data_IF_324989928444
#
_entry.id   IF_324989928444
#
_cell.length_a   1.000
_cell.length_b   1.000
_cell.length_c   1.000
_cell.angle_alpha   90.00
_cell.angle_beta   90.00
_cell.angle_gamma   90.00
#
_symmetry.space_group_name_H-M   'P 1'
#
loop_
_entity.id
_entity.type
_entity.pdbx_description
1 polymer ?
#
# COMPACT_ATOMS: atom_id res chain seq x y z
N UNK A 1 -17.34 5.19 -8.28
CA UNK A 1 -17.06 4.51 -7.04
C UNK A 1 -17.14 3.48 -6.51
N UNK A 2 -18.32 2.86 -7.32
CA UNK A 2 -18.55 1.33 -7.09
C UNK A 2 -17.11 0.68 -6.39
N UNK A 3 -16.48 0.41 -8.25
CA UNK A 3 -15.54 -0.19 -8.13
C UNK A 3 -13.69 0.11 -7.77
N UNK A 4 -14.19 1.23 -6.81
CA UNK A 4 -12.96 1.50 -5.62
C UNK A 4 -13.11 1.02 -4.67
N UNK A 5 -14.30 1.09 -3.88
CA UNK A 5 -15.03 0.82 -2.75
C UNK A 5 -14.77 -1.03 -2.88
N UNK A 6 -15.06 -1.74 -4.09
CA UNK A 6 -14.91 -2.95 -4.04
C UNK A 6 -13.23 -3.06 -4.22
N UNK A 7 -12.83 -3.01 -4.76
CA UNK A 7 -11.45 -2.93 -4.48
C UNK A 7 -10.77 -2.78 -3.20
N UNK A 8 -10.86 -1.76 -2.15
CA UNK A 8 -10.27 -1.69 -0.96
C UNK A 8 -10.67 -2.52 -0.40
N UNK A 9 -12.23 -3.01 -0.64
CA UNK A 9 -12.93 -4.12 -0.05
C UNK A 9 -12.35 -5.57 -0.08
N UNK A 10 -11.47 -5.63 -1.52
CA UNK A 10 -10.95 -6.77 -2.00
C UNK A 10 -9.66 -7.00 -1.54
N UNK A 11 -8.66 -5.81 -1.17
CA UNK A 11 -7.83 -5.78 -0.60
C UNK A 11 -7.75 -5.74 1.06
N UNK A 12 -8.76 -5.63 1.73
CA UNK A 12 -8.68 -5.77 3.06
C UNK A 12 -8.83 -7.26 3.47
N UNK A 13 -9.74 -8.32 2.16
CA UNK A 13 -9.72 -9.13 2.60
C UNK A 13 -8.50 -10.22 2.16
N UNK A 14 -7.26 -9.72 1.14
CA UNK A 14 -6.53 -10.12 0.70
C UNK A 14 -5.73 -9.98 2.02
N UNK A 15 -5.28 -8.90 2.50
CA UNK A 15 -4.77 -8.75 4.23
C UNK A 15 -4.79 -9.46 5.04
N UNK A 16 -6.13 -9.99 5.51
CA UNK A 16 -6.32 -11.16 6.51
C UNK A 16 -6.38 -12.27 6.25
N UNK A 17 -6.47 -12.50 4.67
CA UNK A 17 -6.17 -14.15 4.03
C UNK A 17 -4.50 -14.01 3.99
N UNK A 18 -3.64 -13.15 4.12
CA UNK A 18 -2.13 -12.96 4.01
C UNK A 18 -1.73 -13.06 5.46
N UNK A 19 -2.07 -12.34 6.45
CA UNK A 19 -2.00 -12.59 7.86
C UNK A 19 -2.63 -13.85 8.27
N UNK A 20 -3.60 -14.57 7.95
CA UNK A 20 -3.77 -15.94 8.48
C UNK A 20 -3.07 -16.57 8.12
N UNK A 21 -2.32 -16.79 7.02
CA UNK A 21 -1.27 -17.73 6.28
C UNK A 21 -0.16 -17.52 7.34
N UNK A 22 0.70 -16.49 7.37
CA UNK A 22 1.48 -16.19 7.96
C UNK A 22 1.19 -16.63 9.17
N UNK A 23 0.20 -16.34 9.89
CA UNK A 23 -0.22 -17.30 11.47
C UNK A 23 -0.29 -18.80 11.60
N UNK A 24 -0.45 -18.77 10.57
CA UNK A 24 -0.83 -20.56 10.52
C UNK A 24 0.58 -21.37 9.89
N UNK A 25 1.57 -20.59 8.88
CA UNK A 25 2.89 -21.21 8.84
C UNK A 25 3.39 -20.94 10.03
N UNK A 26 3.40 -19.93 10.92
CA UNK A 26 4.42 -19.65 11.99
C UNK A 26 3.85 -20.25 13.02
N UNK A 27 2.51 -21.15 12.72
CA UNK A 27 2.33 -21.91 14.48
C UNK A 27 1.97 -23.75 13.69
N UNK A 28 2.50 -23.39 12.49
CA UNK A 28 2.42 -24.58 11.76
C UNK A 28 4.01 -25.78 11.93
N UNK A 29 3.67 -27.01 11.84
CA UNK A 29 4.75 -27.47 11.64
C UNK A 29 6.23 -27.33 11.16
N UNK A 30 5.80 -26.28 9.67
CA UNK A 30 6.81 -26.23 8.79
C UNK A 30 7.29 -24.59 9.52
N UNK A 31 7.09 -24.08 10.68
CA UNK A 31 7.53 -22.89 10.72
C UNK A 31 9.26 -22.98 11.43
N UNK A 32 9.94 -21.62 10.97
CA UNK A 32 11.30 -21.88 11.17
C UNK A 32 11.49 -22.57 12.77
N UNK A 33 10.98 -22.21 13.52
CA UNK A 33 11.15 -22.65 15.08
C UNK A 33 10.76 -24.15 15.47
N UNK A 34 9.90 -24.51 14.67
CA UNK A 34 9.61 -26.22 14.58
C UNK A 34 10.17 -26.70 14.12
N UNK A 35 10.86 -26.36 12.55
CA UNK A 35 11.93 -27.02 12.34
C UNK A 35 13.50 -27.47 12.66
N UNK A 36 13.44 -25.97 13.56
CA UNK A 36 14.80 -25.85 13.91
C UNK A 36 14.28 -26.89 15.43
N UNK A 37 13.69 -27.06 16.06
CA UNK A 37 13.46 -27.95 17.37
C UNK A 37 13.63 -29.30 17.14
N UNK A 38 13.31 -29.68 15.47
CA UNK A 38 13.43 -31.10 15.14
C UNK A 38 14.69 -31.59 14.62
N UNK A 39 15.79 -31.24 15.57
CA UNK A 39 17.14 -31.29 15.35
C UNK A 39 17.29 -32.87 16.11
N UNK A 40 18.12 -33.50 14.95
CA UNK A 40 18.42 -35.27 15.58
C UNK A 40 20.27 -34.76 16.10
N UNK A 41 20.14 -35.17 17.23
CA UNK A 41 21.44 -35.22 17.90
C UNK A 41 22.77 -36.05 16.87
N UNK A 42 23.45 -35.68 16.84
CA UNK A 42 24.64 -36.18 16.22
C UNK A 42 25.02 -38.04 16.96
N UNK A 43 25.06 -37.68 18.16
CA UNK A 43 25.34 -39.18 19.34
C UNK A 43 24.04 -39.88 18.48
N UNK A 44 22.92 -39.63 18.13
CA UNK A 44 21.74 -40.82 17.17
C UNK A 44 22.16 -41.66 16.05
N UNK A 45 23.30 -41.19 15.78
CA UNK A 45 23.51 -41.26 14.24
C UNK A 45 25.00 -42.38 14.90
N UNK A 46 25.92 -42.09 15.75
CA UNK A 46 26.87 -42.50 16.15
C UNK A 46 27.45 -42.83 17.44
N UNK A 47 27.37 -43.94 18.15
CA UNK A 47 27.65 -43.95 19.60
C UNK A 47 28.53 -43.03 20.35
N UNK A 48 28.15 -42.65 21.26
CA UNK A 48 29.45 -41.60 21.99
C UNK A 48 31.04 -41.78 21.88
N UNK A 49 31.24 -43.28 21.69
CA UNK A 49 32.22 -44.13 21.96
C UNK A 49 32.73 -44.77 20.34
N UNK A 50 31.99 -44.63 19.54
CA UNK A 50 32.42 -45.30 18.06
C UNK A 50 32.61 -44.29 16.80
N UNK A 51 33.99 -43.92 16.56
CA UNK A 51 33.88 -43.18 15.66
C UNK A 51 33.79 -43.47 14.49
N UNK A 52 32.80 -43.73 13.76
CA UNK A 52 32.23 -44.15 12.48
C UNK A 52 31.87 -43.09 11.40
N UNK A 53 33.01 -43.10 10.51
CA UNK A 53 33.28 -42.19 9.77
C UNK A 53 32.03 -41.40 8.67
N UNK A 54 31.28 -42.75 7.81
CA UNK A 54 29.92 -42.81 7.45
C UNK A 54 28.87 -42.71 7.93
N UNK A 55 29.11 -42.44 9.42
CA UNK A 55 28.13 -42.03 10.34
C UNK A 55 27.86 -40.24 10.50
N UNK A 56 29.40 -39.68 10.71
CA UNK A 56 29.42 -38.73 10.39
C UNK A 56 29.62 -37.93 9.18
N UNK A 57 29.33 -38.48 7.88
CA UNK A 57 29.30 -38.19 6.59
C UNK A 57 27.54 -37.73 6.67
N UNK A 58 26.55 -39.09 6.93
CA UNK A 58 25.37 -39.07 7.37
C UNK A 58 24.83 -37.80 7.78
N UNK A 59 25.61 -37.41 9.22
CA UNK A 59 25.31 -36.89 9.97
C UNK A 59 25.35 -35.62 9.27
N UNK A 60 26.33 -35.00 8.64
CA UNK A 60 26.56 -33.90 7.69
C UNK A 60 25.57 -33.76 6.90
N UNK A 61 25.36 -34.73 6.51
CA UNK A 61 24.42 -34.43 5.30
C UNK A 61 23.25 -33.68 5.82
N UNK A 62 22.67 -34.74 6.67
CA UNK A 62 21.26 -34.27 7.62
C UNK A 62 21.30 -33.24 7.92
N UNK A 63 22.61 -32.52 8.59
CA UNK A 63 22.51 -31.32 8.80
C UNK A 63 22.40 -29.99 7.87
N UNK A 64 23.05 -30.37 6.79
CA UNK A 64 22.60 -29.65 5.83
C UNK A 64 21.74 -28.86 5.69
N UNK A 65 20.49 -30.10 5.11
CA UNK A 65 19.68 -30.40 4.78
C UNK A 65 18.50 -29.45 5.69
N UNK A 66 18.75 -29.99 6.84
CA UNK A 66 17.99 -29.56 8.15
C UNK A 66 18.11 -27.96 8.06
N UNK A 67 19.36 -27.14 8.24
CA UNK A 67 19.64 -26.24 7.92
C UNK A 67 19.12 -25.24 6.57
N UNK A 68 19.26 -25.92 5.42
CA UNK A 68 18.94 -25.62 3.96
C UNK A 68 16.81 -25.47 4.93
N UNK A 69 16.05 -26.15 5.24
CA UNK A 69 15.03 -26.30 5.24
C UNK A 69 14.41 -25.01 6.50
N UNK A 70 15.19 -25.19 7.39
CA UNK A 70 15.17 -23.49 8.33
C UNK A 70 15.47 -22.45 7.31
N UNK A 71 16.21 -22.35 6.80
CA UNK A 71 16.56 -21.07 5.77
C UNK A 71 15.23 -21.26 4.97
N UNK A 72 15.35 -22.03 4.54
CA UNK A 72 13.37 -21.89 3.23
C UNK A 72 12.43 -21.25 4.14
N UNK A 73 12.37 -22.08 5.07
CA UNK A 73 10.89 -21.90 6.20
C UNK A 73 10.77 -20.19 6.74
N UNK A 74 12.28 -19.78 7.04
CA UNK A 74 12.35 -18.49 7.36
C UNK A 74 12.32 -16.80 6.16
N UNK A 75 12.77 -17.79 5.48
CA UNK A 75 12.60 -16.94 3.84
C UNK A 75 10.92 -16.71 3.78
N UNK A 76 10.18 -18.08 3.87
CA UNK A 76 8.83 -18.07 3.30
C UNK A 76 8.48 -16.82 4.37
N UNK A 77 8.34 -17.29 5.65
CA UNK A 77 7.67 -16.46 6.60
C UNK A 77 7.75 -14.80 6.47
N UNK A 78 8.93 -14.42 6.18
CA UNK A 78 9.30 -13.11 5.77
C UNK A 78 8.65 -12.30 4.28
N UNK A 79 8.69 -13.19 3.10
CA UNK A 79 7.98 -12.96 2.20
C UNK A 79 6.77 -12.89 2.12
N UNK A 80 5.96 -13.78 3.27
CA UNK A 80 4.68 -13.70 3.48
C UNK A 80 4.16 -12.30 4.52
N UNK A 81 4.88 -11.99 5.33
CA UNK A 81 5.34 -10.62 6.04
C UNK A 81 5.33 -9.10 5.31
N UNK A 82 6.60 -9.54 4.12
CA UNK A 82 6.63 -8.17 2.93
C UNK A 82 5.59 -8.44 2.29
N UNK A 83 4.85 -9.37 2.09
CA UNK A 83 3.83 -9.01 1.35
C UNK A 83 2.36 -8.35 2.04
N UNK A 84 2.22 -8.55 3.46
CA UNK A 84 1.10 -8.45 4.35
C UNK A 84 1.56 -6.76 4.53
N UNK A 85 2.66 -6.04 4.86
CA UNK A 85 2.89 -4.51 5.17
C UNK A 85 2.47 -4.27 3.64
N UNK A 86 2.83 -4.72 2.13
CA UNK A 86 2.94 -4.04 1.14
C UNK A 86 1.35 -3.66 0.36
N UNK A 87 0.48 -4.71 1.23
CA UNK A 87 -0.74 -5.00 1.24
C UNK A 87 -1.37 -3.66 2.13
N UNK A 88 -1.03 -3.84 3.26
CA UNK A 88 -1.40 -2.74 3.95
C UNK A 88 -1.09 -1.44 3.64
N UNK A 89 0.17 -1.08 3.19
CA UNK A 89 0.57 0.48 2.61
C UNK A 89 -0.56 0.58 1.49
N UNK A 90 -1.07 -0.35 0.48
CA UNK A 90 -1.93 0.00 -0.58
C UNK A 90 -3.32 0.24 0.17
N UNK A 91 -3.55 -0.04 1.03
CA UNK A 91 -5.26 -0.14 1.77
C UNK A 91 -4.81 1.45 2.26
N UNK A 92 -3.76 2.16 3.14
CA UNK A 92 -3.77 3.36 3.77
C UNK A 92 -3.46 4.35 2.72
N UNK A 93 -2.52 3.60 1.73
CA UNK A 93 -2.88 4.79 0.53
C UNK A 93 -4.06 5.11 -0.34
N UNK A 94 -4.93 3.93 -0.38
CA UNK A 94 -6.20 4.13 -0.92
C UNK A 94 -7.06 5.27 -0.12
N UNK A 95 -7.31 4.80 0.93
CA UNK A 95 -8.23 5.50 1.84
C UNK A 95 -7.64 7.06 1.98
N UNK A 96 -6.51 7.39 1.69
CA UNK A 96 -6.01 8.60 1.35
C UNK A 96 -6.09 9.43 0.36
N UNK A 97 -6.49 8.57 -0.54
CA UNK A 97 -6.39 8.85 -1.97
C UNK A 97 -7.94 9.87 -1.82
N UNK A 98 -8.86 8.27 -1.72
CA UNK A 98 -10.32 9.00 -1.93
C UNK A 98 -10.57 10.15 -1.11
N UNK A 99 -10.17 9.98 0.13
CA UNK A 99 -10.81 10.72 0.49
C UNK A 99 -10.68 12.75 0.62
N UNK A 100 -9.37 12.62 -0.01
CA UNK A 100 -8.67 13.75 -0.40
C UNK A 100 -9.63 13.92 -1.92
N UNK A 101 -9.77 13.05 -2.39
CA UNK A 101 -10.66 13.10 -3.95
C UNK A 101 -11.95 13.93 -3.35
N UNK A 102 -12.81 13.20 -2.50
CA UNK A 102 -13.78 13.81 -1.89
C UNK A 102 -14.08 15.24 -1.75
N UNK A 103 -13.17 15.14 -0.21
CA UNK A 103 -12.75 16.75 -0.50
C UNK A 103 -12.31 18.09 -1.43
N UNK A 104 -11.91 17.45 -1.79
CA UNK A 104 -11.20 18.34 -3.27
C UNK A 104 -12.91 18.45 -4.44
N UNK A 105 -13.48 17.23 -4.09
CA UNK A 105 -14.92 17.65 -5.23
C UNK A 105 -16.03 18.10 -4.49
N UNK A 106 -15.98 18.23 -3.25
CA UNK A 106 -16.74 19.29 -2.35
C UNK A 106 -16.19 21.12 -2.59
N UNK A 107 -15.14 21.34 -2.60
CA UNK A 107 -15.05 22.27 -2.28
C UNK A 107 -14.54 22.93 -4.41
N UNK A 108 -14.62 21.99 -4.88
CA UNK A 108 -14.81 22.52 -6.29
C UNK A 108 -16.71 22.98 -6.38
N UNK A 109 -17.54 21.92 -6.16
CA UNK A 109 -18.94 21.71 -6.22
C UNK A 109 -19.33 23.59 -5.13
N UNK A 110 -18.64 23.39 -4.12
CA UNK A 110 -19.16 24.83 -3.77
C UNK A 110 -18.87 25.88 -4.34
N UNK A 111 -17.84 26.12 -5.02
CA UNK A 111 -17.28 27.07 -5.83
C UNK A 111 -18.46 27.08 -7.18
N UNK A 112 -18.51 25.95 -7.85
CA UNK A 112 -19.22 25.87 -8.84
C UNK A 112 -20.99 26.81 -8.49
N UNK A 113 -21.42 25.86 -7.04
CA UNK A 113 -22.72 26.70 -6.49
C UNK A 113 -22.28 27.87 -6.20
N UNK A 114 -21.55 29.00 -6.18
CA UNK A 114 -21.11 30.44 -5.76
C UNK A 114 -21.08 30.77 -7.07
N UNK A 115 -20.84 30.58 -7.90
CA UNK A 115 -20.30 30.88 -9.21
C UNK A 115 -21.88 31.18 -9.88
N UNK A 116 -23.06 29.76 -10.01
CA UNK A 116 -24.09 29.80 -10.26
C UNK A 116 -25.15 30.84 -9.54
N UNK A 117 -25.19 30.59 -8.26
CA UNK A 117 -25.50 32.03 -7.41
C UNK A 117 -25.26 33.35 -7.70
N UNK A 118 -24.09 33.75 -7.48
CA UNK A 118 -23.37 34.98 -8.00
C UNK A 118 -23.86 35.23 -9.73
N UNK A 119 -24.06 34.36 -10.63
CA UNK A 119 -24.55 34.57 -11.78
C UNK A 119 -26.15 34.78 -11.63
N UNK A 120 -26.78 34.43 -11.24
CA UNK A 120 -28.37 34.26 -10.71
C UNK A 120 -28.77 35.30 -10.21
N UNK A 121 -27.97 35.76 -9.01
CA UNK A 121 -28.35 37.10 -8.68
C UNK A 121 -28.08 38.37 -9.23
N UNK A 122 -26.59 38.00 -10.22
CA UNK A 122 -26.65 39.27 -11.55
C UNK A 122 -27.63 39.18 -12.74
N UNK A 123 -28.44 38.34 -12.90
CA UNK A 123 -29.54 37.88 -13.87
C UNK A 123 -31.21 38.37 -13.17
N UNK A 124 -31.08 38.48 -11.63
CA UNK A 124 -32.13 39.21 -11.33
C UNK A 124 -31.96 40.16 -11.03
N UNK A 125 -30.87 41.10 -10.50
CA UNK A 125 -30.52 42.56 -10.29
C UNK A 125 -30.29 43.49 -11.37
N UNK A 126 -30.67 43.19 -12.93
CA UNK A 126 -30.97 43.88 -14.17
C UNK A 126 -30.62 45.07 -14.36
N UNK A 127 -29.57 45.79 -14.77
CA UNK A 127 -29.09 46.98 -15.28
C UNK A 127 -28.56 46.56 -16.84
N UNK A 128 -28.95 47.88 -17.61
CA UNK A 128 -28.11 47.79 -19.35
C UNK A 128 -27.54 48.47 -18.78
N UNK A 129 -26.15 48.15 -19.66
CA UNK A 129 -24.67 48.65 -19.93
C UNK A 129 -25.40 49.75 -21.38
N UNK A 130 -25.85 50.95 -20.69
CA UNK A 130 -25.90 51.90 -22.49
C UNK A 130 -24.47 52.51 -22.64
N UNK A 131 -24.41 53.10 -23.71
CA UNK A 131 -23.73 53.64 -24.44
C UNK A 131 -23.68 55.13 -24.10
N UNK A 132 -22.53 55.70 -24.19
CA UNK A 132 -22.00 56.47 -23.58
C UNK A 132 -20.15 57.48 -23.88
N UNK A 133 -20.10 58.07 -25.30
CA UNK A 133 -18.95 58.55 -25.82
C UNK A 133 -18.57 59.98 -25.09
N UNK A 134 -17.54 60.09 -25.63
CA UNK A 134 -16.59 61.68 -25.93
C UNK A 134 -15.30 62.52 -25.03
N UNK A 135 -14.53 62.39 -25.04
CA UNK A 135 -13.25 63.48 -25.08
C UNK A 135 -13.11 64.27 -23.82
N UNK A 136 -11.17 65.23 -23.88
CA UNK A 136 -10.27 64.88 -24.03
C UNK A 136 -9.48 65.28 -23.26
N UNK A 137 -8.12 65.88 -23.16
CA UNK A 137 -7.15 66.55 -24.91
C UNK A 137 -5.58 66.54 -24.93
N UNK A 138 -5.47 67.02 -25.59
CA UNK A 138 -3.67 67.05 -26.44
C UNK A 138 -3.35 66.61 -27.41
N UNK A 139 -2.93 67.10 -28.31
CA UNK A 139 -1.33 68.36 -28.53
C UNK A 139 -1.60 68.86 -29.47
N UNK A 140 -1.36 70.23 -29.37
CA UNK A 140 -0.77 71.70 -30.08
C UNK A 140 0.64 71.26 -30.41
N UNK A 141 0.85 71.07 -31.51
CA UNK A 141 2.50 70.96 -31.99
C UNK A 141 2.28 72.02 -33.60
N UNK A 142 2.42 73.32 -33.81
CA UNK A 142 2.69 74.06 -34.90
C UNK A 142 3.91 73.83 -36.01
N UNK A 143 3.61 74.21 -37.06
CA UNK A 143 4.96 74.74 -37.51
C UNK A 143 5.00 74.66 -38.91
N UNK A 144 4.78 75.73 -40.02
CA UNK A 144 5.39 76.45 -41.27
C UNK A 144 4.90 75.77 -42.08
#
# INVERSE_FOLDING_TARGET
MSDLERGVGALKRFQTRVSALLADFEGGAGSSTKVGEQRVARASFSGLNAKFDEAESLFGQYDRVHQELVSLSKNLGAQIEALSIGVHAAEVGFDNVEEDVRRRYAVIRDRIDQEHAAQQERAKSGEPKQSGNDDAPATKGLGR
#
